data_IF_472816699181
#
_entry.id   IF_472816699181
#
_cell.length_a   1.000
_cell.length_b   1.000
_cell.length_c   1.000
_cell.angle_alpha   90.00
_cell.angle_beta   90.00
_cell.angle_gamma   90.00
#
_symmetry.space_group_name_H-M   'P 1'
#
loop_
_entity.id
_entity.type
_entity.pdbx_description
1 polymer ?
#
# COMPACT_ATOMS: atom_id res chain seq x y z
N UNK A 1 12.12 18.63 -1.15
CA UNK A 1 11.22 18.38 0.29
C UNK A 1 10.97 16.37 0.14
N UNK A 2 11.40 16.10 1.44
CA UNK A 2 10.29 15.15 1.71
C UNK A 2 9.81 14.60 2.70
N UNK A 3 8.57 13.63 2.12
CA UNK A 3 7.06 13.45 2.81
C UNK A 3 7.66 12.24 2.82
N UNK A 4 6.79 11.47 3.70
CA UNK A 4 6.24 10.19 4.22
C UNK A 4 5.25 9.61 2.73
N UNK A 5 4.95 8.55 3.00
CA UNK A 5 4.16 7.91 2.05
C UNK A 5 3.46 6.64 2.41
N UNK A 6 2.54 6.17 2.76
CA UNK A 6 2.14 4.72 2.69
C UNK A 6 1.78 3.72 1.47
N UNK A 7 1.32 2.63 1.52
CA UNK A 7 0.33 2.11 0.46
C UNK A 7 -0.66 2.86 1.13
N UNK A 8 -1.49 2.63 0.20
CA UNK A 8 -3.31 2.50 -0.20
C UNK A 8 -4.12 1.41 -0.32
N UNK A 9 -5.02 1.49 -0.42
CA UNK A 9 -5.80 0.39 -0.62
C UNK A 9 -7.10 0.68 -1.78
N UNK A 10 -7.19 0.56 -2.96
CA UNK A 10 -8.42 0.98 -3.90
C UNK A 10 -10.03 0.53 -3.02
N UNK A 11 -10.67 1.77 -3.15
CA UNK A 11 -11.77 1.70 -2.30
C UNK A 11 -13.08 0.41 -2.45
N UNK A 12 -12.73 0.24 -3.71
CA UNK A 12 -13.59 -0.90 -3.92
C UNK A 12 -13.56 -2.39 -3.51
N UNK A 13 -11.92 -2.39 -3.10
CA UNK A 13 -11.93 -3.52 -1.94
C UNK A 13 -11.77 -3.45 -0.24
N UNK A 14 -12.88 -2.37 0.02
CA UNK A 14 -13.28 -2.22 1.05
C UNK A 14 -14.37 -2.82 1.77
N UNK A 15 -14.50 -3.27 2.39
CA UNK A 15 -15.84 -4.18 2.62
C UNK A 15 -16.80 -3.49 3.14
N UNK A 16 -18.09 -3.03 3.25
CA UNK A 16 -18.93 -2.42 3.47
C UNK A 16 -19.57 -2.23 4.62
N UNK A 17 -19.86 -3.44 5.45
CA UNK A 17 -19.64 -3.43 7.05
C UNK A 17 -18.85 -4.63 7.39
N UNK A 18 -18.56 -4.67 8.10
CA UNK A 18 -17.67 -5.72 9.33
C UNK A 18 -18.95 -7.11 9.49
N UNK A 19 -17.77 -8.42 9.07
CA UNK A 19 -18.61 -9.48 8.72
C UNK A 19 -18.51 -10.02 10.75
N UNK A 20 -19.08 -11.04 10.70
CA UNK A 20 -19.62 -11.98 11.62
C UNK A 20 -18.60 -12.69 11.85
N UNK A 21 -17.16 -12.80 12.68
CA UNK A 21 -16.54 -13.55 13.02
C UNK A 21 -16.89 -14.79 13.40
N UNK A 22 -15.64 -15.70 13.00
CA UNK A 22 -15.97 -17.26 12.78
C UNK A 22 -14.51 -17.96 13.53
N UNK A 23 -13.89 -16.69 13.83
CA UNK A 23 -12.05 -17.60 14.16
C UNK A 23 -11.55 -16.64 14.70
N UNK A 24 -10.58 -16.73 15.48
CA UNK A 24 -9.81 -16.10 16.20
C UNK A 24 -9.02 -15.14 15.56
N UNK A 25 -8.03 -16.12 14.89
CA UNK A 25 -6.57 -16.06 13.67
C UNK A 25 -7.01 -16.12 12.95
N UNK A 26 -6.45 -15.73 11.71
CA UNK A 26 -6.28 -15.66 9.83
C UNK A 26 -5.29 -16.76 9.85
N UNK A 27 -5.53 -17.95 9.32
CA UNK A 27 -4.85 -19.05 8.83
C UNK A 27 -3.57 -18.67 8.12
N UNK A 28 -3.31 -17.01 7.41
CA UNK A 28 -2.05 -16.55 6.86
C UNK A 28 -0.58 -16.01 7.82
N UNK A 29 -0.18 -16.72 7.64
CA UNK A 29 1.23 -16.36 8.80
C UNK A 29 2.58 -15.43 7.14
N UNK A 30 2.91 -14.73 8.12
CA UNK A 30 3.55 -13.58 6.54
C UNK A 30 5.09 -14.27 6.73
N UNK A 31 5.53 -14.92 5.45
CA UNK A 31 6.89 -15.49 4.86
C UNK A 31 6.60 -17.04 5.05
N UNK A 32 5.42 -17.94 5.89
CA UNK A 32 5.42 -19.05 5.31
C UNK A 32 4.32 -19.39 4.42
N UNK A 33 5.41 -19.57 3.21
CA UNK A 33 4.73 -19.97 2.30
C UNK A 33 3.18 -21.16 1.91
N UNK A 34 3.89 -22.18 2.65
CA UNK A 34 2.56 -23.57 2.98
C UNK A 34 1.07 -22.80 3.08
N UNK A 35 1.39 -21.22 3.93
CA UNK A 35 -0.06 -20.74 4.32
C UNK A 35 -0.62 -19.88 3.36
N UNK A 36 -0.09 -19.75 2.14
CA UNK A 36 -0.08 -18.98 1.12
C UNK A 36 -1.49 -19.42 -0.10
N UNK A 37 -2.45 -20.53 0.43
CA UNK A 37 -3.43 -21.57 -0.45
C UNK A 37 -4.08 -20.62 -1.13
N UNK A 38 -4.51 -19.90 -0.96
CA UNK A 38 -5.76 -19.16 -1.61
C UNK A 38 -5.41 -18.97 -3.82
N UNK A 39 -5.92 -19.40 -4.17
CA UNK A 39 -6.18 -19.09 -5.82
C UNK A 39 -6.37 -18.00 -5.84
N UNK A 40 -7.20 -17.41 -5.35
CA UNK A 40 -8.04 -16.02 -5.60
C UNK A 40 -8.23 -14.99 -4.40
N UNK A 41 -8.39 -13.87 -5.07
CA UNK A 41 -8.84 -12.78 -4.13
C UNK A 41 -10.05 -12.70 -3.04
N UNK A 42 -10.88 -13.35 -3.50
CA UNK A 42 -12.32 -13.41 -2.81
C UNK A 42 -11.80 -14.35 -1.54
N UNK A 43 -11.52 -15.96 -1.89
CA UNK A 43 -11.28 -16.61 -0.42
C UNK A 43 -9.86 -16.26 0.29
N UNK A 44 -8.94 -15.61 -0.60
CA UNK A 44 -8.49 -14.37 0.50
C UNK A 44 -8.64 -13.44 1.23
N UNK A 45 -9.41 -12.70 1.03
CA UNK A 45 -10.35 -11.30 1.62
C UNK A 45 -11.09 -12.05 2.54
N UNK A 46 -12.15 -13.16 2.21
CA UNK A 46 -12.94 -13.86 3.17
C UNK A 46 -12.09 -14.23 4.30
N UNK A 47 -11.41 -14.58 4.52
CA UNK A 47 -10.08 -15.48 5.36
C UNK A 47 -9.75 -14.15 6.41
N UNK A 48 -9.75 -13.11 6.03
CA UNK A 48 -9.77 -11.21 7.15
C UNK A 48 -11.21 -11.07 7.25
N UNK A 49 -11.96 -11.66 6.37
CA UNK A 49 -13.65 -11.09 6.80
C UNK A 49 -13.82 -12.18 8.16
N UNK A 50 -13.92 -13.29 7.78
CA UNK A 50 -14.22 -14.31 8.96
C UNK A 50 -12.95 -14.32 10.21
N UNK A 51 -11.73 -13.76 10.65
CA UNK A 51 -11.20 -13.49 11.42
C UNK A 51 -11.25 -12.60 12.28
N UNK A 52 -11.10 -12.52 13.86
CA UNK A 52 -10.81 -11.03 14.83
C UNK A 52 -9.44 -10.43 13.96
N UNK A 53 -8.49 -11.31 14.28
CA UNK A 53 -6.72 -10.93 14.12
C UNK A 53 -6.40 -11.69 12.53
N UNK A 54 -5.40 -10.55 12.14
CA UNK A 54 -4.56 -11.36 11.26
C UNK A 54 -3.09 -11.28 11.63
N UNK A 55 -2.24 -12.12 11.69
CA UNK A 55 -0.90 -11.84 11.91
C UNK A 55 0.25 -10.83 11.49
N UNK A 56 0.81 -9.88 11.20
CA UNK A 56 1.42 -9.57 10.41
C UNK A 56 2.69 -8.89 11.13
N UNK A 57 3.73 -8.09 10.52
CA UNK A 57 4.94 -7.52 11.31
C UNK A 57 5.70 -7.14 10.24
N UNK A 58 6.59 -6.47 10.57
CA UNK A 58 7.58 -5.94 9.29
C UNK A 58 8.61 -7.16 8.61
N UNK A 59 8.52 -6.89 7.53
CA UNK A 59 9.92 -7.61 6.44
C UNK A 59 10.80 -6.72 5.99
N UNK A 60 10.71 -6.66 4.45
CA UNK A 60 11.65 -5.98 4.44
C UNK A 60 11.80 -4.45 4.18
N UNK A 61 10.47 -4.05 4.22
CA UNK A 61 9.96 -2.64 4.94
C UNK A 61 9.34 -2.72 6.06
N UNK A 62 9.42 -1.74 6.79
CA UNK A 62 7.85 -1.28 7.62
C UNK A 62 6.42 -1.68 6.95
N UNK A 63 5.99 -1.15 5.83
CA UNK A 63 4.90 -0.89 5.28
C UNK A 63 4.98 -2.16 4.68
N UNK A 64 3.79 -2.98 4.27
CA UNK A 64 3.44 -3.82 3.44
C UNK A 64 1.86 -3.78 3.00
N UNK A 65 1.69 -4.45 1.83
CA UNK A 65 0.32 -4.06 1.21
C UNK A 65 -0.63 -4.73 2.26
N UNK A 66 -0.22 -5.79 2.91
CA UNK A 66 -0.82 -6.60 3.86
C UNK A 66 -1.78 -6.08 5.03
N UNK A 67 -0.78 -5.13 5.39
CA UNK A 67 -1.46 -4.12 6.63
C UNK A 67 -2.91 -3.58 6.29
N UNK A 68 -2.87 -3.37 4.89
CA UNK A 68 -4.28 -2.32 4.14
C UNK A 68 -5.22 -3.37 3.87
N UNK A 69 -4.93 -4.61 3.20
CA UNK A 69 -5.98 -5.73 3.13
C UNK A 69 -6.58 -6.48 4.20
N UNK A 70 -5.69 -6.20 5.15
CA UNK A 70 -6.40 -6.76 6.91
C UNK A 70 -7.03 -5.71 6.88
N UNK A 71 -6.80 -4.73 7.26
CA UNK A 71 -8.07 -3.47 7.62
C UNK A 71 -9.09 -3.13 6.52
N UNK A 72 -8.75 -3.38 5.22
CA UNK A 72 -9.99 -3.24 4.94
C UNK A 72 -10.86 -4.58 4.60
N UNK A 73 -10.81 -5.51 5.12
CA UNK A 73 -11.46 -6.42 5.25
C UNK A 73 -12.06 -6.66 6.98
N UNK A 74 -11.90 -5.28 7.62
CA UNK A 74 -12.76 -5.57 8.57
C UNK A 74 -11.92 -6.52 9.81
N UNK A 75 -10.81 -6.97 9.65
CA UNK A 75 -9.96 -7.79 10.80
C UNK A 75 -8.97 -7.10 11.00
N UNK A 76 -9.02 -7.09 12.22
CA UNK A 76 -7.20 -6.66 13.31
C UNK A 76 -6.31 -6.64 13.28
N UNK A 77 -5.13 -6.35 12.76
CA UNK A 77 -3.82 -6.68 12.86
C UNK A 77 -3.28 -6.99 14.20
N UNK A 78 -2.71 -8.15 14.03
CA UNK A 78 -2.08 -8.26 14.89
C UNK A 78 -0.93 -8.07 14.55
N UNK A 79 -0.06 -6.91 14.95
CA UNK A 79 1.13 -6.33 14.67
C UNK A 79 2.59 -6.30 15.75
N UNK A 80 3.32 -7.29 15.60
CA UNK A 80 4.16 -7.98 16.25
C UNK A 80 4.83 -6.52 16.19
N UNK A 81 5.96 -6.11 17.31
CA UNK A 81 6.70 -4.97 17.31
C UNK A 81 6.08 -3.33 16.54
N UNK A 82 4.60 -3.26 16.06
CA UNK A 82 4.26 -2.13 16.07
C UNK A 82 4.52 -0.64 16.91
N UNK A 83 4.70 -1.05 18.48
CA UNK A 83 5.03 -0.28 19.36
C UNK A 83 6.42 0.20 19.32
N UNK A 84 7.63 -0.36 18.62
CA UNK A 84 8.71 -0.12 18.34
C UNK A 84 9.02 0.29 17.15
N UNK A 85 8.35 0.89 15.73
CA UNK A 85 8.21 1.65 15.19
C UNK A 85 8.33 2.71 14.66
N UNK A 86 9.35 3.02 13.91
CA UNK A 86 9.91 4.69 14.28
C UNK A 86 8.81 5.82 13.56
N UNK A 87 8.70 6.92 14.31
CA UNK A 87 7.42 8.13 13.90
C UNK A 87 7.39 7.71 12.59
N UNK A 88 8.53 8.16 11.71
CA UNK A 88 8.45 8.59 10.32
C UNK A 88 8.23 7.24 9.22
N UNK A 89 7.91 5.70 10.15
CA UNK A 89 7.22 5.28 9.46
C UNK A 89 6.07 4.89 9.74
N UNK A 90 5.21 4.09 8.84
CA UNK A 90 3.77 3.59 8.84
C UNK A 90 3.01 5.08 9.13
N UNK A 91 3.13 6.23 8.97
CA UNK A 91 2.74 7.37 9.04
C UNK A 91 1.26 7.42 9.04
N UNK A 92 1.10 6.83 7.81
CA UNK A 92 -0.75 7.17 8.11
C UNK A 92 -1.37 5.91 8.17
N UNK A 93 -0.39 4.75 8.82
CA UNK A 93 -1.40 3.21 9.13
C UNK A 93 -1.61 3.95 10.95
N UNK A 94 -3.06 3.49 11.04
CA UNK A 94 -3.64 3.88 12.73
C UNK A 94 -2.79 3.06 13.50
N UNK A 95 -1.39 3.49 14.00
CA UNK A 95 -0.84 2.60 15.12
C UNK A 95 -1.73 2.64 16.19
N UNK A 96 -1.76 3.75 16.60
CA UNK A 96 -2.36 3.90 18.37
C UNK A 96 -3.55 3.00 18.38
N UNK A 97 -4.70 3.62 17.34
CA UNK A 97 -5.75 2.44 17.35
C UNK A 97 -5.77 0.98 16.72
N UNK A 98 -4.80 0.73 16.32
CA UNK A 98 -4.27 -1.33 16.56
C UNK A 98 -3.33 -1.26 17.96
N UNK A 99 -2.89 -0.62 18.18
CA UNK A 99 -2.07 -0.99 19.52
C UNK A 99 -3.49 -0.63 20.92
N UNK A 100 -4.43 0.01 20.90
CA UNK A 100 -5.54 -0.34 21.37
C UNK A 100 -6.36 -1.06 21.66
N UNK A 101 -6.69 -1.57 19.91
CA UNK A 101 -7.16 -2.42 20.36
C UNK A 101 -6.84 -4.40 20.44
N UNK A 102 -5.80 -4.70 20.41
CA UNK A 102 -4.53 -5.38 20.62
C UNK A 102 -4.50 -5.98 22.19
N UNK A 103 -4.33 -4.33 22.75
CA UNK A 103 -4.33 -4.44 24.00
C UNK A 103 -5.49 -4.76 24.87
N UNK A 104 -6.98 -4.27 24.49
CA UNK A 104 -8.01 -4.19 24.75
C UNK A 104 -8.36 -6.06 24.83
N UNK A 105 -8.75 -5.94 23.30
CA UNK A 105 -8.94 -7.72 23.05
C UNK A 105 -8.15 -9.03 23.03
N UNK A 106 -6.49 -8.59 23.00
CA UNK A 106 -5.59 -9.45 22.77
C UNK A 106 -5.01 -9.82 24.32
N UNK A 107 -5.58 -8.82 25.81
CA UNK A 107 -5.28 -9.41 26.88
C UNK A 107 -4.94 -10.92 27.64
N UNK A 108 -5.19 -11.45 26.85
CA UNK A 108 -5.24 -12.76 26.82
C UNK A 108 -5.18 -13.80 26.04
N UNK A 109 -4.80 -13.41 24.91
CA UNK A 109 -4.51 -14.43 23.78
C UNK A 109 -3.21 -14.82 23.60
N UNK A 110 -2.97 -16.26 23.17
CA UNK A 110 -1.69 -17.17 23.03
C UNK A 110 -1.62 -17.47 21.41
N UNK A 111 -0.22 -17.13 21.18
CA UNK A 111 -0.35 -17.93 20.04
C UNK A 111 0.76 -19.36 19.93
N UNK A 112 0.05 -20.12 19.23
CA UNK A 112 0.49 -21.81 19.33
C UNK A 112 2.21 -21.38 19.24
N UNK A 113 3.20 -22.42 19.62
CA UNK A 113 4.37 -22.89 19.61
C UNK A 113 4.81 -22.81 17.93
N UNK A 114 4.23 -23.21 16.82
CA UNK A 114 4.54 -23.25 15.51
C UNK A 114 4.70 -21.13 14.92
N UNK A 115 3.42 -20.88 15.61
CA UNK A 115 3.48 -19.26 15.00
C UNK A 115 4.85 -18.67 15.60
N UNK A 116 4.85 -18.71 17.35
CA UNK A 116 6.16 -18.23 17.70
C UNK A 116 7.58 -18.46 17.48
N UNK A 117 8.12 -19.72 16.66
CA UNK A 117 9.10 -19.80 16.37
C UNK A 117 9.34 -19.50 15.05
N UNK A 118 8.09 -19.56 14.17
CA UNK A 118 8.39 -18.55 12.71
C UNK A 118 8.30 -16.89 12.83
N UNK A 119 7.46 -16.47 13.57
CA UNK A 119 8.27 -15.30 14.81
C UNK A 119 9.52 -14.95 14.72
N UNK A 120 9.60 -15.76 15.34
CA UNK A 120 11.51 -15.71 16.04
C UNK A 120 12.68 -16.26 14.67
N UNK A 121 12.33 -16.96 13.86
CA UNK A 121 12.86 -17.21 12.21
C UNK A 121 12.98 -15.96 11.67
N UNK A 122 11.60 -14.93 11.67
CA UNK A 122 11.51 -14.04 10.63
C UNK A 122 12.41 -12.82 11.19
N UNK A 123 12.10 -12.52 12.91
CA UNK A 123 12.66 -11.79 13.52
C UNK A 123 14.76 -11.95 12.93
N UNK A 124 15.08 -13.24 13.17
CA UNK A 124 16.52 -13.17 12.28
C UNK A 124 16.87 -12.64 11.41
N UNK A 125 15.83 -12.92 10.46
CA UNK A 125 16.06 -12.44 8.91
C UNK A 125 15.31 -10.87 8.54
N UNK A 126 14.35 -10.49 9.20
CA UNK A 126 14.57 -9.10 9.02
C UNK A 126 14.69 -7.84 10.06
N UNK A 127 15.19 -8.28 11.06
CA UNK A 127 16.00 -7.59 11.69
C UNK A 127 15.28 -6.69 12.73
N UNK A 128 13.99 -6.98 12.92
CA UNK A 128 12.95 -6.17 13.87
C UNK A 128 13.08 -6.68 15.45
N UNK A 129 12.60 -5.76 16.28
CA UNK A 129 12.42 -6.22 17.96
C UNK A 129 10.69 -6.60 18.18
N UNK A 130 11.05 -6.96 19.29
CA UNK A 130 9.70 -7.38 19.79
C UNK A 130 9.46 -7.60 21.32
N UNK A 131 9.00 -6.93 21.60
CA UNK A 131 8.11 -7.01 22.93
C UNK A 131 7.71 -8.38 23.60
N UNK A 132 8.58 -9.38 23.83
CA UNK A 132 7.74 -11.05 23.56
C UNK A 132 7.05 -11.19 24.97
N UNK A 133 6.73 -9.92 25.96
CA UNK A 133 5.78 -10.17 26.62
C UNK A 133 3.93 -10.14 26.21
N UNK A 134 4.69 -9.56 25.00
CA UNK A 134 2.85 -8.84 24.82
C UNK A 134 2.55 -10.27 23.55
N UNK A 135 2.89 -10.49 23.29
CA UNK A 135 3.02 -12.22 22.32
C UNK A 135 2.66 -13.37 22.61
N UNK A 136 2.40 -13.42 24.04
CA UNK A 136 2.35 -14.53 25.05
C UNK A 136 1.14 -14.32 25.21
N UNK A 137 0.20 -13.89 25.35
CA UNK A 137 -1.20 -13.42 25.39
C UNK A 137 -2.02 -13.76 24.20
N UNK A 138 -2.52 -14.91 23.79
CA UNK A 138 -3.02 -15.07 22.53
C UNK A 138 -4.45 -15.72 23.50
N UNK A 139 -5.81 -15.57 23.81
CA UNK A 139 -6.94 -16.17 24.57
C UNK A 139 -7.99 -16.56 23.98
N UNK A 140 -8.39 -16.64 24.39
CA UNK A 140 -9.64 -17.09 24.83
C UNK A 140 -10.78 -15.74 24.82
N UNK A 141 -10.78 -15.08 23.47
CA UNK A 141 -11.36 -14.25 23.21
C UNK A 141 -12.90 -14.73 22.99
N UNK A 142 -14.11 -14.55 23.31
CA UNK A 142 -15.32 -15.23 23.06
C UNK A 142 -15.39 -14.17 21.60
N UNK A 143 -16.00 -15.25 20.36
CA UNK A 143 -16.61 -14.52 19.41
C UNK A 143 -17.40 -13.77 19.39
N UNK A 144 -18.04 -13.42 20.66
CA UNK A 144 -19.16 -13.22 20.89
C UNK A 144 -18.93 -11.55 21.95
N UNK A 145 -17.95 -11.00 22.17
CA UNK A 145 -17.30 -9.68 22.39
C UNK A 145 -17.48 -8.75 21.56
N UNK A 146 -18.14 -7.55 21.95
CA UNK A 146 -19.03 -6.59 21.45
C UNK A 146 -17.77 -5.16 21.10
N UNK A 147 -16.44 -5.53 21.71
CA UNK A 147 -15.46 -4.96 21.42
C UNK A 147 -14.83 -4.91 20.20
N UNK A 148 -15.30 -6.58 19.53
CA UNK A 148 -14.66 -7.12 18.32
C UNK A 148 -15.65 -6.12 17.03
N UNK A 149 -16.17 -5.91 17.14
CA UNK A 149 -17.05 -5.37 16.02
C UNK A 149 -16.98 -3.44 16.09
N UNK A 150 -17.11 -2.87 17.34
CA UNK A 150 -16.30 -1.62 17.98
C UNK A 150 -15.21 -1.72 17.17
N UNK A 151 -14.10 -2.70 17.63
CA UNK A 151 -12.57 -1.82 17.12
C UNK A 151 -12.65 -2.47 15.43
N UNK A 152 -13.20 -2.90 14.96
CA UNK A 152 -13.11 -3.55 13.48
C UNK A 152 -13.91 -2.63 12.76
N UNK A 153 -15.00 -2.03 13.42
CA UNK A 153 -15.82 -0.52 12.34
C UNK A 153 -14.49 0.31 12.36
N UNK A 154 -14.22 1.09 13.33
CA UNK A 154 -13.30 1.82 13.91
C UNK A 154 -11.90 1.75 13.07
N UNK A 155 -11.74 0.94 13.19
CA UNK A 155 -10.59 0.69 12.44
C UNK A 155 -10.95 0.44 10.93
N UNK A 156 -12.21 -0.13 10.20
CA UNK A 156 -12.55 -0.11 8.45
C UNK A 156 -13.07 1.31 8.42
N UNK A 157 -13.68 2.21 9.37
CA UNK A 157 -13.97 3.67 8.85
C UNK A 157 -12.61 4.49 8.99
N UNK A 158 -11.75 4.32 9.23
CA UNK A 158 -10.35 5.01 9.69
C UNK A 158 -9.72 4.35 7.96
N UNK A 159 -9.77 3.54 7.41
CA UNK A 159 -9.33 2.98 6.25
C UNK A 159 -10.10 3.42 4.96
N UNK A 160 -11.31 3.63 5.42
CA UNK A 160 -12.39 4.44 4.31
C UNK A 160 -11.79 6.36 4.01
N UNK A 161 -11.80 6.33 5.14
CA UNK A 161 -11.43 7.99 5.43
C UNK A 161 -9.95 7.94 4.95
N UNK A 162 -8.86 7.95 5.61
CA UNK A 162 -7.11 7.56 5.22
C UNK A 162 -6.42 7.40 4.12
N UNK A 163 -6.85 5.54 4.33
CA UNK A 163 -6.05 5.19 3.60
C UNK A 163 -6.53 4.53 2.04
N UNK A 164 -7.20 4.84 1.67
CA UNK A 164 -7.93 4.80 -0.03
C UNK A 164 -6.94 5.25 -0.90
N UNK A 165 -6.60 4.67 -2.09
CA UNK A 165 -5.46 5.36 -3.04
C UNK A 165 -6.08 6.57 -3.54
N UNK A 166 -7.32 7.23 -2.95
CA UNK A 166 -7.57 8.25 -3.47
C UNK A 166 -7.43 9.44 -2.32
N UNK A 167 -7.58 9.00 -1.28
CA UNK A 167 -6.90 9.71 0.13
C UNK A 167 -5.61 10.31 -0.07
N UNK A 168 -4.95 9.22 -0.35
CA UNK A 168 -2.94 9.38 -0.65
C UNK A 168 -2.86 10.18 -2.08
N UNK A 169 -3.46 10.22 -2.93
CA UNK A 169 -3.13 10.96 -4.04
C UNK A 169 -3.63 12.62 -3.69
N UNK A 170 -4.73 12.57 -2.90
CA UNK A 170 -5.60 14.07 -2.43
C UNK A 170 -3.62 14.21 -1.16
N UNK A 171 -3.34 13.59 -0.54
CA UNK A 171 -2.16 14.16 0.37
C UNK A 171 -1.34 14.47 -0.40
N UNK A 172 -1.16 13.51 -1.48
CA UNK A 172 0.23 13.77 -2.35
C UNK A 172 0.21 15.21 -2.88
N UNK A 173 -1.35 15.50 -3.72
CA UNK A 173 -1.43 17.34 -3.77
C UNK A 173 -1.45 17.86 -3.13
N UNK A 174 -2.10 17.76 -1.81
CA UNK A 174 -2.21 18.81 -1.07
C UNK A 174 -0.51 19.32 0.02
N UNK A 175 0.28 18.49 0.25
CA UNK A 175 1.64 18.73 0.92
C UNK A 175 2.11 19.25 0.19
N UNK A 176 2.43 18.86 -1.07
CA UNK A 176 3.17 19.58 -2.35
C UNK A 176 2.36 20.87 -3.15
N UNK A 177 1.69 21.25 -2.70
CA UNK A 177 0.75 22.24 -3.06
C UNK A 177 0.40 22.36 -4.25
N UNK A 178 0.10 21.12 -5.07
CA UNK A 178 -0.83 21.09 -6.42
C UNK A 178 -2.41 20.56 -6.39
N UNK A 179 -3.13 21.03 -5.24
CA UNK A 179 -4.56 20.66 -5.05
C UNK A 179 -5.28 21.20 -6.56
N UNK A 180 -4.66 22.18 -7.20
CA UNK A 180 -5.30 22.28 -8.14
C UNK A 180 -5.12 21.65 -9.60
N UNK A 181 -4.39 21.00 -9.65
CA UNK A 181 -3.81 20.49 -10.51
C UNK A 181 -4.93 19.25 -11.21
N UNK A 182 -5.34 19.53 -12.31
CA UNK A 182 -6.09 18.68 -13.13
C UNK A 182 -5.87 17.71 -14.93
N UNK A 183 -4.61 18.08 -14.50
CA UNK A 183 -4.29 16.80 -15.54
C UNK A 183 -3.16 16.38 -14.75
N UNK A 184 -2.71 15.10 -15.21
CA UNK A 184 -1.21 14.27 -14.75
C UNK A 184 -0.77 13.66 -15.63
N UNK A 185 0.55 13.58 -15.97
CA UNK A 185 1.41 12.60 -16.29
C UNK A 185 2.01 11.91 -15.49
N UNK A 186 1.83 10.49 -15.76
CA UNK A 186 2.17 9.22 -14.27
C UNK A 186 3.30 8.62 -15.47
N UNK A 187 4.78 8.75 -14.83
CA UNK A 187 5.51 8.56 -15.44
C UNK A 187 5.89 6.83 -15.14
N UNK A 188 6.58 6.28 -15.41
CA UNK A 188 7.29 4.83 -14.82
C UNK A 188 8.33 4.80 -15.97
N UNK A 189 9.54 3.86 -15.35
CA UNK A 189 10.54 3.29 -16.53
C UNK A 189 9.88 1.73 -17.10
N UNK A 190 9.41 1.15 -16.62
CA UNK A 190 8.78 -0.32 -17.08
C UNK A 190 7.24 -0.21 -16.67
N UNK A 191 7.30 -1.50 -16.88
CA UNK A 191 5.57 -1.89 -16.79
C UNK A 191 5.82 -3.72 -15.47
N UNK A 192 6.73 -3.84 -15.20
CA UNK A 192 6.74 -4.70 -14.02
C UNK A 192 5.84 -4.22 -12.73
N UNK A 193 6.03 -5.16 -12.50
CA UNK A 193 4.42 -5.45 -10.93
C UNK A 193 5.40 -4.77 -9.94
N UNK A 194 4.33 -3.49 -9.40
CA UNK A 194 4.87 -2.47 -8.30
C UNK A 194 3.71 -2.28 -7.77
N UNK A 195 3.41 -2.49 -6.83
CA UNK A 195 2.21 -2.04 -5.19
C UNK A 195 2.19 -0.55 -5.18
N UNK A 196 3.61 -0.01 -5.16
CA UNK A 196 3.34 1.48 -4.80
C UNK A 196 2.91 2.09 -5.84
N UNK A 197 3.32 1.69 -6.89
CA UNK A 197 3.52 2.32 -8.24
C UNK A 197 1.76 2.21 -9.00
N UNK A 198 1.26 0.99 -8.18
CA UNK A 198 0.01 0.86 -8.80
C UNK A 198 -1.36 1.28 -8.23
N UNK A 199 -1.14 1.21 -6.32
CA UNK A 199 -1.99 2.04 -6.39
C UNK A 199 -1.70 3.54 -6.13
N UNK A 200 -0.49 4.47 -5.98
CA UNK A 200 -0.91 5.86 -6.46
C UNK A 200 -1.36 5.85 -7.73
N UNK A 201 -0.85 5.41 -8.82
CA UNK A 201 -1.92 5.63 -10.32
C UNK A 201 -3.34 5.73 -10.33
N UNK A 202 -3.56 4.46 -9.24
CA UNK A 202 -4.94 3.93 -9.02
C UNK A 202 -5.99 5.30 -8.76
N UNK A 203 -5.22 5.78 -7.36
CA UNK A 203 -5.73 6.93 -6.95
C UNK A 203 -5.45 8.89 -7.81
N UNK A 204 -4.68 8.47 -8.49
CA UNK A 204 -4.59 9.54 -9.56
C UNK A 204 -5.68 9.24 -10.54
N UNK A 205 -6.03 7.96 -10.91
CA UNK A 205 -6.61 7.79 -12.13
C UNK A 205 -8.11 8.23 -11.18
N UNK A 206 -8.62 7.90 -10.09
CA UNK A 206 -9.57 7.79 -9.49
C UNK A 206 -9.98 9.53 -9.53
N UNK A 207 -9.27 10.15 -9.21
CA UNK A 207 -9.46 11.71 -9.10
C UNK A 207 -9.62 12.20 -10.10
N UNK A 208 -8.69 11.65 -11.27
CA UNK A 208 -8.69 12.61 -12.56
C UNK A 208 -9.57 11.99 -13.66
N UNK A 209 -9.66 10.41 -13.94
CA UNK A 209 -9.84 9.90 -15.25
C UNK A 209 -8.98 9.86 -16.34
N UNK A 210 -9.36 10.21 -17.29
CA UNK A 210 -8.28 10.34 -18.11
C UNK A 210 -7.52 11.39 -18.44
N UNK A 211 -7.64 12.55 -17.54
CA UNK A 211 -6.51 13.40 -17.48
C UNK A 211 -5.33 13.02 -16.46
N UNK A 212 -5.25 12.01 -15.91
CA UNK A 212 -4.18 11.48 -15.60
C UNK A 212 -3.91 10.29 -16.31
N UNK A 213 -2.73 10.63 -17.03
CA UNK A 213 -2.23 9.56 -18.61
C UNK A 213 -0.97 9.23 -17.98
N UNK A 214 -0.94 7.82 -18.30
CA UNK A 214 0.19 6.75 -17.73
C UNK A 214 0.90 6.35 -18.95
N UNK A 215 2.31 6.81 -18.69
CA UNK A 215 3.25 6.41 -19.54
C UNK A 215 4.56 5.76 -19.11
N UNK A 216 4.81 4.58 -20.02
CA UNK A 216 4.02 3.49 -20.23
C UNK A 216 3.06 2.78 -20.19
N UNK A 217 1.53 2.84 -20.39
CA UNK A 217 0.63 1.96 -20.12
C UNK A 217 1.05 0.90 -19.04
N UNK A 218 0.35 0.68 -17.73
CA UNK A 218 0.43 -0.24 -16.77
C UNK A 218 -0.81 -1.09 -17.01
N UNK A 219 -0.02 -2.15 -17.99
CA UNK A 219 -1.49 -2.89 -18.64
C UNK A 219 -2.09 -3.70 -17.22
N UNK A 220 -1.52 -4.11 -15.97
CA UNK A 220 -1.90 -5.17 -15.34
C UNK A 220 -3.09 -4.49 -14.34
N UNK A 221 -3.25 -2.75 -14.56
CA UNK A 221 -4.14 -2.04 -13.47
C UNK A 221 -5.09 -1.88 -13.92
N UNK A 222 -5.88 -2.36 -15.77
CA UNK A 222 -6.97 -2.27 -16.39
C UNK A 222 -7.41 -3.37 -16.27
N UNK A 223 -9.20 -3.94 -16.31
CA UNK A 223 -9.76 -4.79 -16.43
C UNK A 223 -9.71 -5.80 -17.52
N UNK A 224 -8.90 -5.46 -18.60
CA UNK A 224 -8.90 -5.80 -20.16
C UNK A 224 -7.50 -6.76 -19.86
N UNK A 225 -6.50 -6.38 -19.09
CA UNK A 225 -5.54 -7.41 -18.69
C UNK A 225 -6.11 -9.18 -18.19
N UNK A 226 -7.03 -8.85 -17.69
CA UNK A 226 -7.73 -10.40 -17.20
C UNK A 226 -7.04 -11.05 -15.72
N UNK A 227 -8.33 -11.25 -15.29
CA UNK A 227 -8.29 -11.83 -13.78
C UNK A 227 -6.58 -13.16 -13.75
N UNK A 228 -6.91 -14.00 -15.13
CA UNK A 228 -5.96 -14.94 -14.90
C UNK A 228 -4.50 -14.62 -15.13
N UNK A 229 -4.25 -13.46 -16.13
CA UNK A 229 -2.89 -13.26 -16.09
C UNK A 229 -2.87 -12.52 -15.09
N UNK A 230 -3.00 -11.89 -14.63
CA UNK A 230 -2.94 -11.37 -12.82
C UNK A 230 -2.64 -12.23 -11.80
N UNK A 231 -2.99 -13.62 -12.19
CA UNK A 231 -2.14 -14.77 -11.12
C UNK A 231 -1.06 -15.04 -10.78
N UNK A 232 -0.50 -14.67 -12.60
CA UNK A 232 0.68 -15.16 -12.34
C UNK A 232 2.14 -13.58 -12.42
N UNK A 233 1.24 -12.67 -11.17
CA UNK A 233 2.28 -11.45 -11.34
C UNK A 233 3.06 -11.85 -9.87
N UNK A 234 3.69 -10.76 -9.36
CA UNK A 234 4.01 -10.76 -7.98
C UNK A 234 2.99 -10.52 -6.99
N UNK A 235 2.37 -11.37 -5.80
CA UNK A 235 1.45 -11.32 -4.69
C UNK A 235 0.07 -12.17 -5.42
N UNK A 236 0.41 -12.43 -6.83
CA UNK A 236 -1.33 -13.16 -7.63
C UNK A 236 -1.98 -11.98 -8.24
N UNK A 237 -1.11 -10.62 -8.24
CA UNK A 237 -1.85 -9.83 -8.44
C UNK A 237 -2.96 -8.97 -7.64
N UNK A 238 -3.22 -9.45 -6.48
CA UNK A 238 -4.50 -9.38 -5.12
C UNK A 238 -3.84 -7.70 -4.85
N UNK A 239 -5.17 -7.55 -4.94
CA UNK A 239 -4.95 -5.86 -4.53
C UNK A 239 -5.04 -4.59 -5.46
N UNK A 240 -4.00 -4.77 -6.42
CA UNK A 240 -3.58 -3.69 -7.16
C UNK A 240 -3.67 -4.04 -8.75
N UNK A 241 -4.13 -4.92 -9.18
CA UNK A 241 -4.32 -5.47 -10.30
C UNK A 241 -6.19 -5.19 -11.02
N UNK A 242 -5.91 -5.22 -12.05
CA UNK A 242 -7.16 -5.34 -12.57
C UNK A 242 -8.76 -4.53 -12.08
N UNK A 243 -7.93 -3.35 -11.60
CA UNK A 243 -9.31 -2.28 -10.76
C UNK A 243 -9.59 -1.35 -11.94
N UNK A 244 -9.65 -0.55 -13.35
CA UNK A 244 -10.03 0.15 -13.96
C UNK A 244 -10.00 -0.45 -15.01
N UNK A 245 -11.48 0.02 -15.53
CA UNK A 245 -12.34 -0.27 -17.24
C UNK A 245 -11.15 1.05 -18.12
N UNK A 246 -10.60 0.78 -18.94
CA UNK A 246 -9.51 0.72 -19.91
C UNK A 246 -10.16 2.48 -20.65
N UNK A 247 -11.17 1.84 -21.06
CA UNK A 247 -11.80 3.23 -21.80
C UNK A 247 -12.50 4.17 -21.13
N UNK A 248 -12.31 3.86 -20.14
CA UNK A 248 -12.94 5.26 -19.33
C UNK A 248 -12.24 5.82 -18.43
N UNK A 249 -10.67 5.17 -18.40
CA UNK A 249 -9.60 5.88 -17.42
C UNK A 249 -8.21 6.01 -18.50
N UNK A 250 -8.20 5.78 -19.91
CA UNK A 250 -7.37 6.29 -20.28
C UNK A 250 -7.40 6.25 -22.00
N UNK A 251 -6.55 7.40 -22.67
CA UNK A 251 -6.84 7.87 -24.10
C UNK A 251 -5.20 7.32 -24.71
N UNK A 252 -5.58 6.20 -25.32
CA UNK A 252 -4.00 5.56 -25.60
C UNK A 252 -3.42 6.88 -27.13
N UNK A 253 -3.90 7.52 -27.56
CA UNK A 253 -3.96 8.56 -28.60
C UNK A 253 -2.66 9.43 -28.36
N UNK A 254 -2.69 9.40 -26.70
CA UNK A 254 -1.99 10.32 -26.01
C UNK A 254 -0.41 9.41 -26.10
N UNK A 255 -0.01 8.12 -25.87
CA UNK A 255 1.13 7.88 -26.23
C UNK A 255 1.88 8.26 -27.27
N UNK A 256 1.28 8.25 -28.26
CA UNK A 256 2.17 8.96 -29.81
C UNK A 256 2.54 10.40 -29.80
N UNK A 257 1.84 11.36 -28.67
CA UNK A 257 2.29 12.34 -28.51
C UNK A 257 3.30 13.14 -27.74
N UNK A 258 3.47 11.85 -26.55
CA UNK A 258 4.20 12.54 -25.12
C UNK A 258 5.36 13.55 -25.16
N UNK A 259 6.01 13.09 -25.82
CA UNK A 259 7.16 14.54 -25.97
C UNK A 259 6.46 15.73 -26.24
N UNK A 260 5.83 16.12 -27.39
CA UNK A 260 5.29 17.26 -27.81
C UNK A 260 4.42 17.50 -26.52
N UNK A 261 3.79 16.59 -25.91
CA UNK A 261 2.61 17.18 -24.97
C UNK A 261 3.67 17.67 -24.06
N UNK A 262 4.71 16.94 -23.73
CA UNK A 262 5.49 17.50 -22.12
C UNK A 262 6.10 18.98 -22.74
N UNK A 263 6.95 19.31 -23.90
CA UNK A 263 6.81 20.35 -24.64
C UNK A 263 5.78 21.59 -24.49
N UNK A 264 4.80 21.22 -24.87
CA UNK A 264 3.50 22.15 -25.14
C UNK A 264 3.36 22.61 -23.30
N UNK A 265 3.53 21.69 -22.21
CA UNK A 265 3.08 22.27 -20.94
C UNK A 265 1.78 21.31 -21.00
N UNK A 266 0.91 20.42 -21.59
CA UNK A 266 -0.09 19.87 -21.79
C UNK A 266 -0.73 19.51 -20.45
N UNK A 267 0.23 19.09 -19.24
CA UNK A 267 -0.04 18.69 -17.90
C UNK A 267 0.37 19.70 -17.05
N UNK A 268 -0.23 19.67 -15.62
CA UNK A 268 0.00 20.73 -14.73
C UNK A 268 0.98 20.02 -13.83
N UNK A 269 1.05 18.55 -14.01
CA UNK A 269 1.68 17.83 -13.03
C UNK A 269 2.11 17.18 -13.44
N UNK A 270 3.75 16.82 -13.13
CA UNK A 270 4.40 15.50 -13.21
C UNK A 270 4.65 14.24 -12.50
N UNK A 271 4.15 13.59 -12.52
CA UNK A 271 4.31 11.93 -11.57
C UNK A 271 5.70 10.92 -11.98
N UNK A 272 6.67 10.31 -11.13
CA UNK A 272 7.43 9.66 -11.21
C UNK A 272 6.88 8.69 -10.64
N UNK A 273 6.07 7.27 -10.61
CA UNK A 273 5.52 6.61 -9.83
C UNK A 273 6.63 5.01 -9.32
N UNK A 274 7.96 5.33 -9.76
CA UNK A 274 8.70 4.37 -9.19
C UNK A 274 10.29 4.64 -9.51
N UNK A 275 10.47 5.86 -8.96
CA UNK A 275 12.06 6.13 -9.16
C UNK A 275 13.22 5.18 -8.90
N UNK A 276 12.87 4.75 -7.99
CA UNK A 276 14.15 3.41 -7.53
C UNK A 276 14.53 2.40 -8.95
N UNK A 277 13.20 2.42 -9.81
CA UNK A 277 13.73 1.89 -11.19
C UNK A 277 13.75 2.60 -12.39
N UNK A 278 13.80 3.84 -12.20
CA UNK A 278 14.54 4.80 -12.88
C UNK A 278 13.72 5.98 -13.40
N UNK A 279 13.84 6.89 -13.91
CA UNK A 279 13.26 8.03 -14.70
C UNK A 279 13.19 8.39 -16.09
N UNK A 280 11.79 7.73 -17.15
CA UNK A 280 12.50 8.11 -18.25
C UNK A 280 12.63 9.55 -18.77
N UNK A 281 12.49 10.04 -19.84
CA UNK A 281 12.30 11.47 -20.29
C UNK A 281 12.79 12.59 -19.18
N UNK A 282 13.31 12.31 -18.33
CA UNK A 282 13.81 13.03 -17.62
C UNK A 282 14.68 14.03 -17.54
N UNK A 283 15.47 14.21 -18.48
CA UNK A 283 15.55 15.40 -19.06
C UNK A 283 14.79 16.46 -20.02
N UNK A 284 13.86 15.80 -20.55
CA UNK A 284 13.25 16.49 -20.92
C UNK A 284 11.98 16.98 -20.31
N UNK A 285 11.65 16.41 -19.43
CA UNK A 285 10.09 16.65 -18.10
C UNK A 285 10.97 17.97 -17.39
N UNK A 286 12.40 17.45 -16.91
CA UNK A 286 12.97 18.78 -16.05
C UNK A 286 13.45 20.04 -16.83
N UNK A 287 13.50 20.04 -18.22
CA UNK A 287 13.66 21.15 -19.04
C UNK A 287 12.41 21.79 -18.91
N UNK A 288 10.95 21.06 -18.88
CA UNK A 288 10.01 22.15 -19.18
C UNK A 288 9.15 22.02 -17.55
N UNK A 289 9.19 21.63 -16.99
CA UNK A 289 8.60 21.67 -15.46
C UNK A 289 9.27 22.32 -14.61
N UNK A 290 8.83 22.76 -13.61
CA UNK A 290 9.67 23.23 -12.22
C UNK A 290 9.54 22.35 -11.23
N UNK A 291 10.85 22.19 -10.35
CA UNK A 291 10.63 21.27 -9.03
C UNK A 291 9.09 21.04 -8.93
N UNK A 292 8.58 22.03 -8.12
CA UNK A 292 6.90 21.54 -7.35
C UNK A 292 6.56 21.12 -8.60
N UNK A 293 6.53 20.95 -9.70
CA UNK A 293 4.99 20.21 -10.78
C UNK A 293 5.96 19.05 -10.96
N UNK A 294 6.58 18.32 -10.72
CA UNK A 294 7.58 17.25 -10.67
C UNK A 294 7.65 16.30 -9.14
N UNK A 295 6.38 15.40 -9.32
CA UNK A 295 6.38 14.47 -7.79
C UNK A 295 7.07 13.65 -8.15
N UNK A 296 8.14 13.22 -6.79
CA UNK A 296 9.02 11.54 -7.38
C UNK A 296 8.23 11.04 -6.26
N UNK A 297 7.80 9.67 -6.28
CA UNK A 297 7.63 8.34 -5.45
C UNK A 297 8.86 7.23 -5.60
N UNK A 298 8.98 6.83 -4.41
CA UNK A 298 10.10 5.82 -3.93
C UNK A 298 9.41 4.78 -3.19
N UNK A 299 8.82 3.78 -3.76
CA UNK A 299 8.33 2.41 -2.60
C UNK A 299 9.36 1.71 -2.41
N UNK A 300 10.64 1.55 -2.30
CA UNK A 300 11.35 0.93 -2.00
C UNK A 300 11.36 0.27 -0.95
N UNK A 301 11.72 -0.70 -0.38
CA UNK A 301 11.99 -1.57 1.17
C UNK A 301 13.06 -0.86 2.03
N UNK A 302 13.27 -1.18 2.59
CA UNK A 302 14.83 -0.09 3.50
C UNK A 302 15.94 -1.12 3.37
N UNK A 303 15.51 -2.27 3.40
CA UNK A 303 16.72 -3.54 2.94
C UNK A 303 16.75 -4.00 2.02
N UNK A 304 16.55 -3.30 0.81
CA UNK A 304 16.25 -3.79 -0.53
C UNK A 304 18.07 -4.33 -0.53
N UNK A 305 18.46 -5.22 -1.87
CA UNK A 305 19.41 -5.70 -2.44
C UNK A 305 19.74 -5.00 -3.47
N UNK A 306 19.16 -3.72 -3.81
CA UNK A 306 19.26 -2.75 -4.96
C UNK A 306 19.74 -1.99 -4.17
N UNK A 307 20.04 -1.56 -3.08
CA UNK A 307 20.15 -0.06 -2.26
C UNK A 307 19.30 0.47 -2.31
N UNK A 308 19.16 1.51 -1.11
CA UNK A 308 17.76 2.70 -1.27
C UNK A 308 18.13 3.39 -2.22
N UNK A 309 17.77 3.67 -4.09
CA UNK A 309 18.30 4.98 -4.56
C UNK A 309 17.61 6.23 -3.99
N UNK A 310 16.46 6.11 -3.25
CA UNK A 310 16.24 7.31 -2.35
C UNK A 310 17.11 8.06 -1.55
N UNK A 311 18.12 6.72 -0.76
CA UNK A 311 19.13 7.52 0.10
C UNK A 311 19.95 8.57 -0.16
N UNK A 312 20.32 8.22 -2.07
CA UNK A 312 20.95 9.16 -2.55
C UNK A 312 20.57 10.52 -3.20
N UNK A 313 19.45 11.02 -2.38
CA UNK A 313 18.55 11.84 -2.94
C UNK A 313 19.14 12.90 -2.04
N UNK A 314 19.58 13.92 -1.92
CA UNK A 314 20.33 14.87 -1.57
C UNK A 314 19.12 15.84 -0.74
N UNK A 315 19.46 16.26 -0.17
CA UNK A 315 18.03 16.91 0.90
C UNK A 315 17.87 18.43 0.47
N UNK A 316 18.80 18.74 -0.17
CA UNK A 316 18.66 19.66 -1.34
C UNK A 316 18.09 19.65 -2.54
N UNK A 317 17.60 18.15 -2.74
CA UNK A 317 17.02 18.05 -3.93
C UNK A 317 15.68 18.92 -3.90
N UNK A 318 15.26 19.71 -5.21
CA UNK A 318 14.30 20.63 -5.25
C UNK A 318 12.68 20.48 -5.63
N UNK A 319 12.83 18.92 -6.08
CA UNK A 319 11.68 18.18 -5.97
C UNK A 319 10.92 17.59 -4.79
N UNK A 320 9.64 18.11 -4.91
CA UNK A 320 8.97 17.07 -3.86
C UNK A 320 8.82 15.59 -3.95
N UNK A 321 9.30 14.40 -2.79
CA UNK A 321 10.27 13.46 -3.12
C UNK A 321 8.86 12.32 -1.97
N UNK A 322 8.23 11.46 -1.98
CA UNK A 322 7.33 10.87 -1.62
C UNK A 322 7.98 9.18 -0.94
N UNK A 323 8.91 9.17 -0.46
CA UNK A 323 9.34 8.17 0.68
C UNK A 323 8.18 6.96 1.51
N UNK A 324 8.38 5.70 0.97
CA UNK A 324 7.44 5.18 1.73
C UNK A 324 8.50 4.53 3.43
N UNK A 325 9.63 4.16 2.91
CA UNK A 325 10.35 3.99 4.61
C UNK A 325 11.36 5.15 4.81
N UNK A 326 10.73 6.02 5.10
CA UNK A 326 11.54 7.68 4.67
C UNK A 326 12.31 7.34 6.37
#
# INVERSE_FOLDING_TARGET
MKYPIGFSIPEEKIIECVKTKKKLLASLIPGDQTTYVFSNEEDYYKEYQESIFALTYKKGGYDCMRHYEILANGCIPWFVGLQDVPLNRLTHFPKELVLEAMSVLGENAKLDDSIEKHIEESKKLYGFVDSTERMNKLLEVSLDNPLIEKYSSLLLDYTRKNLTTEAMARYMLSVSGNVNAKSVLYLSKDISPDYQRCVTLHGFKKLLGKECHDFPCIPHLYTDFGKENAKNLYGKGISYTCLLKKEQYRNNEYDSIIEDSIRNRKYDLIVYGSIHRGMILWELVNTYYKPNEILLVCGEDHNSNYGTPCEYIDENFPHPIFIREL
#
